data_IF_768097824926
#
_entry.id   IF_768097824926
#
_cell.length_a   1.000
_cell.length_b   1.000
_cell.length_c   1.000
_cell.angle_alpha   90.00
_cell.angle_beta   90.00
_cell.angle_gamma   90.00
#
_symmetry.space_group_name_H-M   'P 1'
#
loop_
_entity.id
_entity.type
_entity.pdbx_description
1 polymer ?
#
# COMPACT_ATOMS: atom_id res chain seq x y z
N UNK A 1 -56.62 19.56 -37.56
CA UNK A 1 -55.29 20.31 -36.52
C UNK A 1 -54.80 19.77 -36.27
N UNK A 2 -53.11 18.92 -36.71
CA UNK A 2 -52.85 18.45 -35.14
C UNK A 2 -52.02 19.33 -34.77
N UNK A 3 -51.70 18.85 -32.99
CA UNK A 3 -50.62 19.00 -32.37
C UNK A 3 -50.97 17.87 -31.32
N UNK A 4 -50.24 16.75 -31.18
CA UNK A 4 -49.93 16.18 -30.13
C UNK A 4 -48.55 16.52 -29.61
N UNK A 5 -48.45 16.86 -28.60
CA UNK A 5 -47.81 17.46 -27.92
C UNK A 5 -46.99 15.95 -27.16
N UNK A 6 -45.72 15.05 -27.77
CA UNK A 6 -45.30 14.30 -27.19
C UNK A 6 -43.66 14.92 -26.31
N UNK A 7 -44.60 14.60 -24.95
CA UNK A 7 -43.51 15.55 -23.81
C UNK A 7 -42.86 14.16 -23.46
N UNK A 8 -41.70 13.76 -24.26
CA UNK A 8 -40.31 12.76 -23.90
C UNK A 8 -39.97 13.29 -22.78
N UNK A 9 -40.40 12.99 -21.38
CA UNK A 9 -39.60 13.19 -20.06
C UNK A 9 -38.81 12.58 -20.81
N UNK A 10 -37.17 13.21 -20.44
CA UNK A 10 -35.90 12.77 -20.58
C UNK A 10 -35.10 12.11 -19.54
N UNK A 11 -36.08 10.74 -18.97
CA UNK A 11 -35.27 10.61 -17.68
C UNK A 11 -33.62 9.98 -18.06
N UNK A 12 -33.11 10.77 -17.12
CA UNK A 12 -31.65 10.31 -17.00
C UNK A 12 -31.49 8.37 -17.33
N UNK A 13 -31.12 7.93 -18.15
CA UNK A 13 -30.60 6.36 -18.27
C UNK A 13 -29.62 5.65 -17.08
N UNK A 14 -30.28 5.26 -16.39
CA UNK A 14 -30.29 4.96 -15.01
C UNK A 14 -28.83 3.49 -15.90
N UNK A 15 -27.58 3.71 -15.74
CA UNK A 15 -26.45 3.22 -16.25
C UNK A 15 -25.96 1.86 -15.19
N UNK A 16 -26.09 0.82 -15.99
CA UNK A 16 -25.85 -0.57 -14.81
C UNK A 16 -24.83 -0.88 -14.27
N UNK A 17 -24.64 -0.76 -13.07
CA UNK A 17 -23.03 -0.69 -12.17
C UNK A 17 -22.24 -1.97 -12.98
N UNK A 18 -22.78 -2.97 -13.39
CA UNK A 18 -22.07 -3.84 -14.75
C UNK A 18 -21.71 -3.10 -16.04
N UNK A 19 -21.76 -2.20 -16.29
CA UNK A 19 -22.05 -1.56 -17.42
C UNK A 19 -20.45 -0.27 -16.85
N UNK A 20 -20.83 0.32 -16.30
CA UNK A 20 -19.96 0.97 -15.49
C UNK A 20 -18.47 -0.03 -15.10
N UNK A 21 -18.58 -1.00 -14.49
CA UNK A 21 -17.80 -2.28 -14.60
C UNK A 21 -16.54 -2.41 -15.21
N UNK A 22 -17.17 -3.15 -16.31
CA UNK A 22 -16.80 -3.88 -17.82
C UNK A 22 -16.49 -2.05 -18.63
N UNK A 23 -16.84 -0.86 -18.09
CA UNK A 23 -16.17 0.36 -19.18
C UNK A 23 -15.31 0.70 -18.30
N UNK A 24 -14.76 0.81 -17.16
CA UNK A 24 -13.49 0.60 -16.36
C UNK A 24 -12.75 -0.02 -16.38
N UNK A 25 -13.18 -1.33 -16.11
CA UNK A 25 -12.03 -2.27 -16.22
C UNK A 25 -11.47 -2.83 -17.90
N UNK A 26 -12.42 -3.01 -18.77
CA UNK A 26 -12.07 -3.46 -20.06
C UNK A 26 -12.20 -2.54 -21.00
N UNK A 27 -12.71 -1.67 -21.03
CA UNK A 27 -12.26 -0.17 -22.11
C UNK A 27 -11.41 0.53 -21.93
N UNK A 28 -10.95 1.01 -20.54
CA UNK A 28 -10.27 2.21 -19.91
C UNK A 28 -9.09 1.37 -19.43
N UNK A 29 -9.06 0.17 -18.73
CA UNK A 29 -8.09 -0.71 -18.55
C UNK A 29 -7.48 -0.74 -16.57
N UNK A 30 -8.05 0.00 -16.48
CA UNK A 30 -8.06 0.58 -14.74
C UNK A 30 -8.78 -0.11 -13.84
N UNK A 31 -8.36 0.05 -12.26
CA UNK A 31 -8.24 -1.63 -11.25
C UNK A 31 -8.49 -0.21 -10.13
N UNK A 32 -9.10 -0.39 -9.07
CA UNK A 32 -9.04 0.06 -7.94
C UNK A 32 -7.88 -1.17 -6.87
N UNK A 33 -6.76 -0.32 -6.31
CA UNK A 33 -6.14 -1.00 -5.74
C UNK A 33 -5.94 -0.17 -4.26
N UNK A 34 -5.97 -1.06 -3.29
CA UNK A 34 -5.22 -0.61 -1.74
C UNK A 34 -3.93 -0.63 -2.11
N UNK A 35 -3.31 0.91 -1.62
CA UNK A 35 -1.81 1.25 -1.31
C UNK A 35 -1.31 0.33 -0.39
N UNK A 36 -0.02 0.43 -1.39
CA UNK A 36 1.00 -0.96 -0.20
C UNK A 36 1.60 0.12 0.76
N UNK A 37 1.18 -0.90 2.03
CA UNK A 37 2.07 0.43 3.38
C UNK A 37 3.54 0.40 3.11
N UNK A 38 4.58 1.02 3.22
CA UNK A 38 5.98 1.46 3.19
C UNK A 38 6.56 1.80 4.48
N UNK A 39 7.06 1.73 5.19
CA UNK A 39 7.87 2.22 6.37
C UNK A 39 7.91 3.81 5.83
N UNK A 40 9.33 3.78 5.07
CA UNK A 40 9.72 5.05 4.84
C UNK A 40 9.74 5.32 3.07
N UNK A 41 9.63 6.49 2.51
CA UNK A 41 9.51 6.60 1.15
C UNK A 41 11.59 7.02 0.98
N UNK A 42 11.95 6.07 0.04
CA UNK A 42 13.45 6.11 0.58
C UNK A 42 14.06 7.31 -0.90
N UNK A 43 14.59 8.22 -0.73
CA UNK A 43 15.47 8.93 -2.15
C UNK A 43 16.16 8.40 -2.34
N UNK A 44 17.21 8.90 -3.88
CA UNK A 44 17.69 8.15 -4.97
C UNK A 44 19.07 7.61 -3.77
N UNK A 45 19.86 8.56 -3.40
CA UNK A 45 21.11 7.87 -2.75
C UNK A 45 20.72 6.69 -1.29
N UNK A 46 20.16 6.88 -0.99
CA UNK A 46 19.23 5.86 0.11
C UNK A 46 19.06 4.76 -0.51
N UNK A 47 18.81 4.35 -1.82
CA UNK A 47 18.35 2.85 -2.79
C UNK A 47 19.54 2.73 -2.76
N UNK A 48 20.73 3.37 -3.76
CA UNK A 48 21.90 3.28 -3.49
C UNK A 48 22.39 2.62 -2.91
N UNK A 49 22.82 3.38 -1.56
CA UNK A 49 23.64 2.43 -0.59
C UNK A 49 23.12 1.51 0.05
N UNK A 50 21.81 0.93 -0.27
CA UNK A 50 21.01 -0.25 0.19
C UNK A 50 21.35 -1.45 -0.67
N UNK A 51 21.54 -0.98 -2.17
CA UNK A 51 22.39 -1.78 -3.27
C UNK A 51 24.04 -2.19 -3.00
N UNK A 52 24.47 -0.80 -2.83
CA UNK A 52 25.97 -1.19 -2.44
C UNK A 52 26.14 -2.48 -1.05
N UNK A 53 25.57 -1.85 0.11
CA UNK A 53 25.24 -2.73 0.91
C UNK A 53 25.38 -4.13 0.97
N UNK A 54 24.09 -4.23 0.54
CA UNK A 54 23.52 -5.64 -0.35
C UNK A 54 24.23 -6.52 -1.14
N UNK A 55 25.42 -5.95 -1.94
CA UNK A 55 26.23 -6.58 -2.86
C UNK A 55 27.26 -6.97 -1.98
N UNK A 56 27.83 -6.16 -0.66
CA UNK A 56 28.70 -6.29 -0.08
C UNK A 56 28.52 -8.09 1.02
N UNK A 57 27.39 -7.79 1.19
CA UNK A 57 26.86 -9.02 2.64
C UNK A 57 27.01 -10.04 1.34
N UNK A 58 25.91 -10.10 0.36
CA UNK A 58 25.98 -11.10 -0.79
C UNK A 58 27.29 -12.02 -1.36
N UNK A 59 28.77 -10.70 -1.82
CA UNK A 59 30.04 -10.81 -1.58
C UNK A 59 30.21 -12.31 -0.47
N UNK A 60 30.10 -11.50 0.79
CA UNK A 60 30.95 -11.97 1.93
C UNK A 60 29.70 -13.27 2.28
N UNK A 61 28.79 -13.67 2.16
CA UNK A 61 27.81 -14.95 1.74
C UNK A 61 28.15 -15.74 0.89
N UNK A 62 28.74 -15.58 -0.60
CA UNK A 62 29.51 -16.48 -1.22
C UNK A 62 30.81 -16.51 -1.13
N UNK A 63 31.25 -15.78 -0.25
CA UNK A 63 32.86 -16.38 -0.13
C UNK A 63 32.67 -17.84 0.87
N UNK A 64 31.97 -17.14 2.21
CA UNK A 64 31.87 -18.48 3.12
C UNK A 64 30.32 -18.46 3.87
N UNK A 65 29.33 -18.77 3.41
CA UNK A 65 28.39 -18.69 4.29
C UNK A 65 28.05 -19.44 5.23
N UNK A 66 28.50 -20.50 5.68
CA UNK A 66 28.56 -21.34 6.78
C UNK A 66 29.26 -20.24 8.20
N UNK A 67 29.88 -19.72 7.93
CA UNK A 67 30.77 -19.02 8.75
C UNK A 67 30.04 -17.71 8.99
N UNK A 68 30.03 -17.27 7.92
CA UNK A 68 29.13 -16.11 8.43
C UNK A 68 27.80 -15.58 9.04
N UNK A 69 27.09 -16.61 8.40
CA UNK A 69 26.01 -16.98 9.53
C UNK A 69 25.81 -17.47 10.67
N UNK A 70 26.91 -18.42 11.18
CA UNK A 70 27.26 -18.52 12.52
C UNK A 70 27.44 -17.37 13.46
N UNK A 71 28.06 -16.23 12.71
CA UNK A 71 28.86 -14.88 13.83
C UNK A 71 27.64 -14.10 13.36
N UNK A 72 26.27 -14.73 12.59
CA UNK A 72 25.85 -13.39 12.28
C UNK A 72 24.59 -13.19 13.48
N UNK A 73 24.21 -12.03 14.51
CA UNK A 73 23.56 -12.13 15.52
C UNK A 73 22.83 -10.64 15.18
N UNK A 74 21.51 -11.02 15.11
CA UNK A 74 20.35 -9.73 15.37
C UNK A 74 19.61 -9.52 16.09
N UNK A 75 19.26 -8.31 16.82
CA UNK A 75 18.66 -7.96 17.54
C UNK A 75 17.80 -6.63 17.19
N UNK A 76 16.36 -6.38 17.66
CA UNK A 76 15.64 -5.53 16.73
C UNK A 76 14.53 -5.58 17.89
N UNK A 77 13.85 -4.04 18.16
CA UNK A 77 12.88 -3.94 19.46
C UNK A 77 11.33 -4.08 18.72
N UNK A 78 10.41 -4.87 19.11
CA UNK A 78 9.00 -4.70 18.51
C UNK A 78 8.13 -4.79 19.23
N UNK A 79 7.31 -3.34 19.18
CA UNK A 79 6.22 -2.50 20.14
C UNK A 79 5.36 -3.66 20.18
N UNK A 80 4.66 -4.41 20.95
CA UNK A 80 3.47 -5.09 20.90
C UNK A 80 1.99 -4.53 21.20
N UNK A 81 1.33 -3.77 20.03
CA UNK A 81 0.12 -2.83 20.86
C UNK A 81 -1.16 -4.01 20.53
N UNK A 82 -1.88 -4.27 21.36
CA UNK A 82 -3.56 -4.66 21.83
C UNK A 82 -4.12 -3.96 20.70
N UNK A 83 -4.09 -4.62 19.10
CA UNK A 83 -4.91 -3.59 17.99
C UNK A 83 -6.52 -3.83 17.31
N UNK A 84 -6.93 -3.05 17.40
CA UNK A 84 -8.45 -3.62 16.01
C UNK A 84 -7.37 -2.79 14.59
N UNK A 85 -7.62 -4.44 14.31
CA UNK A 85 -7.12 -4.21 12.42
C UNK A 85 -8.10 -2.55 11.92
N UNK A 86 -7.10 -2.08 11.60
CA UNK A 86 -7.97 -0.64 10.68
C UNK A 86 -7.82 -1.16 9.18
N UNK A 87 -9.23 -1.57 8.77
CA UNK A 87 -8.75 -1.78 7.35
C UNK A 87 -7.94 -0.80 6.26
N UNK A 88 -7.61 -1.21 5.19
CA UNK A 88 -6.67 -0.34 4.33
C UNK A 88 -7.95 -0.17 3.36
N UNK A 89 -8.75 -0.47 3.29
CA UNK A 89 -10.00 -0.17 2.37
C UNK A 89 -10.08 1.50 1.82
N UNK A 90 -10.34 2.42 2.93
CA UNK A 90 -9.74 3.88 3.04
C UNK A 90 -8.73 4.22 1.82
N UNK A 91 -7.31 3.62 1.42
CA UNK A 91 -6.40 3.82 0.68
C UNK A 91 -6.41 3.51 -0.71
N UNK A 92 -7.73 2.84 -0.89
CA UNK A 92 -8.10 2.76 -2.39
C UNK A 92 -7.88 3.33 -3.75
N UNK A 93 -6.90 3.10 -4.33
CA UNK A 93 -6.52 4.27 -5.97
C UNK A 93 -7.03 3.40 -7.32
N UNK A 94 -7.83 4.30 -8.25
CA UNK A 94 -7.68 3.66 -9.68
C UNK A 94 -6.75 3.91 -10.01
N UNK A 95 -6.23 2.50 -10.57
CA UNK A 95 -4.53 2.58 -11.39
C UNK A 95 -4.63 1.56 -12.52
N UNK A 96 -4.05 2.30 -13.49
CA UNK A 96 -4.11 1.30 -14.95
C UNK A 96 -3.51 0.01 -14.61
N UNK A 97 -3.51 -0.62 -15.39
CA UNK A 97 -3.30 -1.83 -15.58
C UNK A 97 -1.71 -2.36 -15.61
N UNK A 98 -0.91 -1.60 -16.19
CA UNK A 98 0.80 -1.80 -16.05
C UNK A 98 1.30 -1.06 -15.11
N UNK A 99 0.53 -0.42 -14.23
CA UNK A 99 1.30 0.91 -13.38
C UNK A 99 1.47 0.04 -11.73
N UNK A 100 2.64 0.31 -11.33
CA UNK A 100 2.93 -0.39 -10.35
C UNK A 100 1.60 -0.18 -9.24
N UNK A 101 1.69 -1.22 -7.89
CA UNK A 101 0.75 -0.51 -6.79
C UNK A 101 1.06 0.74 -5.88
N UNK A 102 -0.23 1.53 -6.13
CA UNK A 102 0.36 2.59 -5.41
C UNK A 102 1.32 2.44 -4.19
N UNK A 103 1.87 2.68 -3.24
CA UNK A 103 2.67 3.28 -2.32
C UNK A 103 2.28 4.38 -1.54
N UNK A 104 1.71 3.91 0.34
CA UNK A 104 1.66 4.70 0.69
C UNK A 104 2.45 4.74 1.48
N UNK A 105 3.27 5.54 2.37
CA UNK A 105 4.46 6.11 3.08
C UNK A 105 3.12 5.98 4.69
N UNK A 106 4.19 5.41 5.42
CA UNK A 106 3.29 5.41 7.01
C UNK A 106 3.31 6.41 7.55
N UNK A 107 2.23 7.41 7.80
CA UNK A 107 2.16 8.64 8.81
C UNK A 107 2.15 7.97 9.70
N UNK A 108 2.97 8.16 10.98
CA UNK A 108 2.66 8.01 12.44
C UNK A 108 2.01 8.82 13.15
N UNK A 109 0.75 8.61 12.66
CA UNK A 109 -0.14 9.65 13.68
C UNK A 109 0.31 8.93 15.24
N UNK A 110 1.26 9.59 15.98
CA UNK A 110 1.26 9.39 17.25
C UNK A 110 0.05 9.96 17.80
N UNK A 111 -0.33 8.66 18.57
CA UNK A 111 -1.57 8.69 19.56
C UNK A 111 -0.72 8.32 20.72
N UNK A 112 -0.95 9.57 22.07
CA UNK A 112 0.05 10.02 22.75
C UNK A 112 0.08 7.96 23.50
N UNK A 113 1.40 8.44 23.52
CA UNK A 113 1.75 6.61 24.62
C UNK A 113 1.57 7.46 26.07
N UNK A 114 0.94 6.18 27.02
CA UNK A 114 0.63 6.48 28.45
C UNK A 114 1.77 5.63 29.01
N UNK A 115 2.87 6.19 29.63
CA UNK A 115 3.51 5.67 30.47
C UNK A 115 3.02 4.41 31.50
N UNK A 116 2.86 3.30 31.77
CA UNK A 116 2.55 2.73 33.01
C UNK A 116 3.64 2.49 33.52
N UNK A 117 4.15 2.79 34.34
CA UNK A 117 5.42 2.58 35.65
C UNK A 117 4.82 1.31 35.95
N UNK A 118 5.83 0.49 36.09
CA UNK A 118 5.73 -0.93 36.86
C UNK A 118 6.68 -0.56 37.82
N UNK A 119 6.39 -0.17 39.04
CA UNK A 119 7.17 0.11 40.51
C UNK A 119 6.87 -1.41 41.27
N UNK A 120 8.27 -1.96 41.58
CA UNK A 120 8.08 -2.63 42.71
C UNK A 120 7.77 -4.19 42.09
N UNK A 121 9.08 -4.68 42.08
CA UNK A 121 9.84 -5.86 43.41
C UNK A 121 10.39 -5.43 43.88
#
# INVERSE_FOLDING_TARGET
MSTEDGESSGRPKEISTEHVHYTIHKYLGIRKLCAKWVPRELTFDKKQRRVDDSEQCLTMIKCNKPEFLRLYVTMDETWLHHFTLKSNRQSSEWTAHYKPVPKRGKTQHIKSHKKVDLEGI
#
